data_IF_971510486555
#
_entry.id   IF_971510486555
#
_cell.length_a   1.000
_cell.length_b   1.000
_cell.length_c   1.000
_cell.angle_alpha   90.00
_cell.angle_beta   90.00
_cell.angle_gamma   90.00
#
_symmetry.space_group_name_H-M   'P 1'
#
loop_
_entity.id
_entity.type
_entity.pdbx_description
1 polymer ?
#
# COMPACT_ATOMS: atom_id res chain seq x y z
N UNK A 1 9.63 -11.68 5.70
CA UNK A 1 10.50 -12.45 4.87
C UNK A 1 11.82 -11.43 5.05
N UNK A 2 13.29 -11.74 5.71
CA UNK A 2 14.11 -10.80 5.58
C UNK A 2 14.74 -10.29 4.43
N UNK A 3 15.26 -9.24 4.10
CA UNK A 3 15.38 -8.95 3.12
C UNK A 3 17.30 -9.94 2.34
N UNK A 4 17.74 -9.94 3.45
CA UNK A 4 18.90 -11.28 3.53
C UNK A 4 18.50 -12.44 2.56
N UNK A 5 17.78 -13.30 2.99
CA UNK A 5 16.68 -14.20 2.14
C UNK A 5 16.11 -13.87 0.96
N UNK A 6 15.34 -12.80 0.74
CA UNK A 6 15.21 -12.43 -0.47
C UNK A 6 16.55 -12.80 -1.53
N UNK A 7 17.62 -11.99 -1.08
CA UNK A 7 18.47 -12.27 -2.14
C UNK A 7 19.13 -13.32 -2.08
N UNK A 8 19.31 -14.10 -1.48
CA UNK A 8 20.33 -15.87 -0.95
C UNK A 8 19.48 -16.44 -2.22
N UNK A 9 18.14 -16.46 -2.10
CA UNK A 9 16.92 -16.90 -2.51
C UNK A 9 16.67 -16.97 -3.84
N UNK A 10 16.89 -15.67 -4.40
CA UNK A 10 16.94 -15.08 -5.16
C UNK A 10 17.86 -15.56 -6.41
N UNK A 11 19.39 -15.52 -5.88
CA UNK A 11 20.63 -16.23 -5.88
C UNK A 11 20.45 -17.74 -6.33
N UNK A 12 19.94 -18.33 -6.00
CA UNK A 12 19.97 -19.51 -5.62
C UNK A 12 19.09 -20.19 -6.85
N UNK A 13 17.91 -19.35 -6.97
CA UNK A 13 17.43 -19.64 -8.09
C UNK A 13 17.99 -19.79 -9.76
N UNK A 14 18.13 -18.36 -9.44
CA UNK A 14 19.18 -18.35 -10.61
C UNK A 14 20.56 -19.10 -11.10
N UNK A 15 20.50 -20.14 -9.88
CA UNK A 15 21.96 -21.14 -10.12
C UNK A 15 23.33 -20.37 -9.92
N UNK A 16 23.04 -18.99 -9.21
CA UNK A 16 24.41 -18.31 -9.64
C UNK A 16 25.28 -18.31 -7.79
N UNK A 17 26.80 -18.46 -7.79
CA UNK A 17 27.47 -18.29 -6.46
C UNK A 17 27.62 -17.33 -6.12
N UNK A 18 27.99 -17.02 -5.23
CA UNK A 18 27.70 -15.17 -4.05
C UNK A 18 29.33 -15.00 -4.66
N UNK A 19 30.59 -15.57 -5.11
CA UNK A 19 31.01 -15.12 -5.82
C UNK A 19 30.35 -14.46 -6.92
N UNK A 20 30.14 -15.67 -8.37
CA UNK A 20 29.70 -14.59 -9.45
C UNK A 20 28.84 -13.22 -9.03
N UNK A 21 27.86 -13.35 -8.32
CA UNK A 21 27.09 -12.13 -8.01
C UNK A 21 28.25 -11.11 -7.07
N UNK A 22 29.18 -11.38 -6.35
CA UNK A 22 29.82 -10.06 -5.92
C UNK A 22 30.36 -9.88 -6.96
N UNK A 23 31.34 -10.41 -8.31
CA UNK A 23 31.73 -9.65 -9.35
C UNK A 23 31.07 -8.90 -10.22
N UNK A 24 29.69 -9.64 -10.38
CA UNK A 24 29.07 -8.60 -10.70
C UNK A 24 28.50 -7.47 -10.59
N UNK A 25 28.14 -7.43 -9.39
CA UNK A 25 27.70 -6.21 -8.61
C UNK A 25 28.61 -5.45 -8.20
N UNK A 26 30.10 -5.67 -8.36
CA UNK A 26 31.41 -5.32 -7.76
C UNK A 26 31.74 -5.07 -6.65
N UNK A 27 30.70 -5.85 -5.75
CA UNK A 27 30.74 -6.23 -4.24
C UNK A 27 31.32 -7.18 -3.83
N UNK A 28 32.23 -7.67 -2.36
CA UNK A 28 32.91 -8.07 -1.55
C UNK A 28 32.12 -9.22 -1.52
N UNK A 29 32.56 -10.73 -1.89
CA UNK A 29 32.01 -11.97 -1.29
C UNK A 29 31.75 -11.98 0.61
N UNK A 30 32.54 -11.30 1.26
CA UNK A 30 32.33 -10.88 2.45
C UNK A 30 30.83 -10.56 2.83
N UNK A 31 30.91 -9.18 2.36
CA UNK A 31 29.52 -8.28 1.98
C UNK A 31 28.33 -8.80 1.90
N UNK A 32 28.50 -9.45 0.72
CA UNK A 32 27.15 -10.30 -0.07
C UNK A 32 26.88 -11.54 1.02
N UNK A 33 27.98 -12.25 1.87
CA UNK A 33 27.91 -13.05 2.49
C UNK A 33 26.76 -13.15 3.26
N UNK A 34 27.56 -11.98 4.21
CA UNK A 34 27.15 -11.75 5.51
C UNK A 34 25.63 -10.51 5.65
N UNK A 35 24.94 -9.98 4.02
CA UNK A 35 23.90 -9.54 3.66
C UNK A 35 22.95 -10.51 3.53
N UNK A 36 23.14 -12.18 2.83
CA UNK A 36 22.40 -13.22 2.77
C UNK A 36 22.31 -13.66 4.06
N UNK A 37 22.90 -13.66 5.33
CA UNK A 37 22.89 -13.93 6.65
C UNK A 37 22.12 -12.94 7.58
N UNK A 38 21.54 -11.96 6.83
CA UNK A 38 20.88 -10.58 7.68
C UNK A 38 21.84 -9.75 8.43
N UNK A 39 22.93 -9.62 8.08
CA UNK A 39 24.11 -8.84 9.11
C UNK A 39 24.53 -7.56 8.27
N UNK A 40 24.14 -6.59 8.67
CA UNK A 40 24.73 -5.81 8.10
C UNK A 40 23.59 -4.26 7.83
N UNK A 41 23.70 -3.54 7.69
CA UNK A 41 23.13 -1.97 6.88
C UNK A 41 23.57 -1.54 5.22
N UNK A 42 23.05 -2.48 4.73
CA UNK A 42 23.29 -1.99 2.79
C UNK A 42 22.85 -0.71 2.32
N UNK A 43 23.81 0.00 1.55
CA UNK A 43 23.08 1.58 1.49
C UNK A 43 21.78 0.72 0.48
N UNK A 44 21.16 1.91 -0.25
CA UNK A 44 21.05 2.16 -1.90
C UNK A 44 21.38 1.90 -2.59
N UNK A 45 22.57 2.23 -2.98
CA UNK A 45 23.56 1.81 -4.17
C UNK A 45 24.03 0.94 -4.24
N UNK A 46 24.22 -0.29 -2.76
CA UNK A 46 24.62 -1.65 -2.62
C UNK A 46 23.66 -2.36 -3.31
N UNK A 47 22.17 -2.25 -3.03
CA UNK A 47 21.00 -2.67 -3.14
C UNK A 47 20.93 -3.01 -4.40
N UNK A 48 21.05 -1.59 -5.37
CA UNK A 48 20.85 -1.19 -7.15
C UNK A 48 21.44 -1.68 -7.49
N UNK A 49 23.10 -2.61 -7.23
CA UNK A 49 23.97 -3.26 -8.07
C UNK A 49 23.38 -4.34 -8.05
N UNK A 50 23.15 -4.90 -6.17
CA UNK A 50 22.65 -6.76 -6.28
C UNK A 50 21.65 -7.04 -7.12
N UNK A 51 20.87 -5.72 -7.03
CA UNK A 51 19.56 -6.26 -8.14
C UNK A 51 19.85 -6.25 -9.25
N UNK A 52 20.73 -5.41 -9.76
CA UNK A 52 20.85 -5.30 -11.29
C UNK A 52 21.45 -6.88 -11.51
N UNK A 53 22.85 -7.05 -10.52
CA UNK A 53 23.32 -8.24 -10.84
C UNK A 53 22.33 -9.77 -10.76
N UNK A 54 21.34 -9.68 -9.86
CA UNK A 54 20.21 -10.98 -10.09
C UNK A 54 19.12 -10.67 -10.99
N UNK A 55 19.45 -9.87 -11.81
CA UNK A 55 18.26 -9.75 -12.89
C UNK A 55 17.10 -9.31 -12.75
N UNK A 56 17.34 -8.37 -11.36
CA UNK A 56 16.07 -8.05 -10.89
C UNK A 56 16.34 -6.78 -11.26
N UNK A 57 14.84 -5.45 -10.46
CA UNK A 57 14.69 -4.16 -10.41
C UNK A 57 14.54 -3.60 -8.69
N UNK A 58 15.50 -2.64 -8.54
CA UNK A 58 15.37 -2.26 -6.82
C UNK A 58 13.70 -0.69 -7.35
N UNK A 59 12.99 -1.01 -6.41
CA UNK A 59 11.71 -0.31 -6.14
C UNK A 59 12.10 0.10 -4.60
N UNK A 60 12.07 1.15 -4.73
CA UNK A 60 11.93 1.93 -2.89
C UNK A 60 10.65 2.51 -2.97
N UNK A 61 9.79 2.23 -2.36
CA UNK A 61 8.63 3.16 -2.11
C UNK A 61 8.63 3.80 -0.73
N UNK A 62 8.62 5.17 -0.40
CA UNK A 62 8.18 5.90 0.41
C UNK A 62 6.61 6.28 0.59
N UNK A 63 5.87 5.51 1.10
CA UNK A 63 4.24 5.99 1.81
C UNK A 63 4.66 6.25 3.17
N UNK A 64 4.19 7.80 2.91
CA UNK A 64 3.91 8.01 3.88
C UNK A 64 2.97 7.46 5.13
N UNK A 65 2.27 6.43 4.93
CA UNK A 65 1.70 5.06 5.69
C UNK A 65 0.38 6.35 6.02
N UNK A 66 -0.94 5.80 4.85
CA UNK A 66 -2.31 5.93 5.45
C UNK A 66 -2.11 4.72 7.39
N UNK A 67 -1.77 5.23 8.17
CA UNK A 67 -1.69 3.81 9.12
C UNK A 67 -2.76 3.28 8.85
N UNK A 68 -2.91 1.81 8.99
CA UNK A 68 -3.86 0.71 8.84
C UNK A 68 -5.44 1.18 9.39
N UNK A 69 -5.69 1.19 8.70
CA UNK A 69 -7.40 1.86 8.71
C UNK A 69 -7.75 2.36 10.08
N UNK A 70 -7.43 3.49 10.51
CA UNK A 70 -8.37 3.90 11.53
C UNK A 70 -9.81 3.83 11.81
N UNK A 71 -10.41 3.48 12.49
CA UNK A 71 -11.89 2.54 12.37
C UNK A 71 -12.61 3.87 11.89
N UNK A 72 -13.05 3.89 10.20
CA UNK A 72 -13.54 4.87 9.53
C UNK A 72 -15.20 4.66 10.26
N UNK A 73 -15.12 5.84 10.96
CA UNK A 73 -16.64 6.31 10.90
C UNK A 73 -17.88 6.16 9.57
N UNK A 74 -16.93 7.01 8.77
CA UNK A 74 -17.29 6.79 7.51
C UNK A 74 -18.06 5.23 6.64
N UNK A 75 -17.17 4.28 6.82
CA UNK A 75 -17.11 2.80 6.55
C UNK A 75 -18.20 2.56 7.57
N UNK A 76 -18.17 2.68 8.68
CA UNK A 76 -19.60 1.93 9.59
C UNK A 76 -20.74 2.86 9.45
N UNK A 77 -20.91 3.62 9.20
CA UNK A 77 -21.82 4.89 8.52
C UNK A 77 -22.49 4.10 7.40
N UNK A 78 -21.76 4.04 6.48
CA UNK A 78 -21.97 3.58 5.38
C UNK A 78 -22.69 2.11 5.29
N UNK A 79 -21.75 1.31 6.12
CA UNK A 79 -22.20 -0.54 6.31
C UNK A 79 -23.70 -0.81 6.87
N UNK A 80 -23.71 0.06 7.99
CA UNK A 80 -25.19 0.63 8.43
C UNK A 80 -26.30 1.16 8.19
N UNK A 81 -26.05 1.91 6.65
CA UNK A 81 -27.10 2.71 6.10
C UNK A 81 -28.02 1.88 4.89
N UNK A 82 -29.07 1.29 5.05
CA UNK A 82 -30.20 1.15 4.21
C UNK A 82 -30.08 2.07 2.58
N UNK A 83 -30.17 3.25 3.21
CA UNK A 83 -30.52 4.20 2.27
C UNK A 83 -29.12 4.33 1.04
N UNK A 84 -27.86 4.43 2.39
CA UNK A 84 -26.35 4.86 1.32
C UNK A 84 -26.81 3.60 0.14
N UNK A 85 -27.12 2.50 0.49
CA UNK A 85 -26.54 0.79 -0.20
C UNK A 85 -27.97 1.49 -1.60
N UNK A 86 -28.92 1.91 -1.27
CA UNK A 86 -29.86 2.33 -2.43
C UNK A 86 -29.45 3.11 -2.97
N UNK A 87 -28.95 4.53 -2.99
CA UNK A 87 -28.09 5.24 -3.65
C UNK A 87 -26.71 4.72 -4.45
N UNK A 88 -25.98 4.19 -3.42
CA UNK A 88 -24.94 3.21 -4.36
C UNK A 88 -25.44 2.13 -5.73
N UNK A 89 -26.43 1.76 -5.40
CA UNK A 89 -26.94 1.06 -6.68
C UNK A 89 -27.64 1.26 -7.54
N UNK A 90 -27.94 3.09 -7.49
CA UNK A 90 -28.88 3.55 -8.41
C UNK A 90 -27.77 4.64 -9.53
N UNK A 91 -26.72 4.67 -8.28
CA UNK A 91 -25.42 5.72 -9.05
C UNK A 91 -24.54 5.23 -9.75
N UNK A 92 -24.54 3.65 -9.41
CA UNK A 92 -23.35 2.41 -10.27
C UNK A 92 -23.83 2.23 -12.07
N UNK A 93 -25.07 3.13 -12.17
CA UNK A 93 -25.36 2.73 -13.36
C UNK A 93 -24.09 3.06 -14.92
N UNK A 94 -23.17 2.89 -14.68
CA UNK A 94 -21.97 3.12 -15.44
C UNK A 94 -20.39 3.20 -14.63
N UNK A 95 -20.49 3.14 -13.23
CA UNK A 95 -19.38 2.90 -12.67
C UNK A 95 -19.20 1.61 -11.28
N UNK A 96 -18.17 1.43 -11.16
CA UNK A 96 -18.23 0.59 -10.06
C UNK A 96 -18.10 0.46 -8.28
N UNK A 97 -19.42 -0.43 -8.21
CA UNK A 97 -20.17 0.19 -6.74
C UNK A 97 -19.25 -0.17 -6.32
N UNK A 98 -17.82 -0.73 -6.39
CA UNK A 98 -16.92 -0.90 -4.92
C UNK A 98 -16.40 0.51 -4.94
N UNK A 99 -16.03 1.24 -5.86
CA UNK A 99 -15.54 2.50 -6.74
C UNK A 99 -16.09 3.44 -5.53
N UNK A 100 -17.39 3.80 -6.16
CA UNK A 100 -18.64 4.71 -5.98
C UNK A 100 -18.46 4.53 -4.13
N UNK A 101 -18.68 3.29 -3.54
CA UNK A 101 -18.45 3.34 -2.02
C UNK A 101 -17.51 3.72 -1.56
N UNK A 102 -16.27 3.23 -2.05
CA UNK A 102 -15.14 4.20 -1.31
C UNK A 102 -14.91 5.75 -1.46
N UNK A 103 -15.14 5.81 -2.88
CA UNK A 103 -15.42 7.62 -2.48
C UNK A 103 -16.27 8.49 -1.75
N UNK A 104 -17.33 7.30 -0.96
CA UNK A 104 -18.50 8.13 -0.49
C UNK A 104 -17.45 7.93 1.07
N UNK A 105 -17.19 6.76 1.32
CA UNK A 105 -16.33 6.78 2.73
C UNK A 105 -15.27 7.74 2.82
N UNK A 106 -14.62 8.02 1.58
CA UNK A 106 -13.59 8.82 2.08
C UNK A 106 -13.79 10.33 1.91
N UNK A 107 -14.86 10.03 1.27
CA UNK A 107 -15.29 11.94 1.59
C UNK A 107 -16.27 12.18 2.76
N UNK A 108 -16.56 10.88 3.24
CA UNK A 108 -17.51 11.28 4.81
C UNK A 108 -16.21 11.74 5.85
N UNK A 109 -15.29 10.41 5.88
CA UNK A 109 -13.78 10.65 6.47
C UNK A 109 -13.10 11.77 6.53
N UNK A 110 -12.97 12.65 5.36
CA UNK A 110 -12.63 14.26 4.89
C UNK A 110 -12.80 15.16 5.90
N UNK A 111 -14.52 14.56 6.19
CA UNK A 111 -15.48 15.78 7.27
C UNK A 111 -14.42 15.77 8.47
N UNK A 112 -13.82 14.71 9.16
CA UNK A 112 -13.48 14.65 10.14
C UNK A 112 -12.63 16.19 10.75
N UNK A 113 -12.12 16.41 9.98
CA UNK A 113 -11.03 17.64 10.32
C UNK A 113 -11.92 19.15 10.43
N UNK A 114 -12.80 18.90 9.13
CA UNK A 114 -13.71 20.22 9.23
C UNK A 114 -15.03 20.44 10.50
N UNK A 115 -15.14 18.95 10.86
CA UNK A 115 -16.25 18.89 11.75
C UNK A 115 -15.49 19.01 13.45
N UNK A 116 -14.37 18.45 13.18
CA UNK A 116 -13.63 18.92 14.57
C UNK A 116 -14.32 17.66 15.25
N UNK A 117 -14.54 16.69 14.85
CA UNK A 117 -15.48 15.29 15.40
C UNK A 117 -15.99 14.39 14.39
N UNK A 118 -15.98 13.02 14.46
CA UNK A 118 -16.43 12.11 13.64
C UNK A 118 -17.60 12.18 13.19
N UNK A 119 -17.64 12.21 11.40
CA UNK A 119 -19.24 11.85 11.19
C UNK A 119 -20.41 11.15 11.72
N UNK A 120 -21.50 11.57 11.40
CA UNK A 120 -22.66 10.91 12.58
C UNK A 120 -23.47 10.65 11.31
N UNK A 121 -24.88 9.85 11.64
CA UNK A 121 -25.54 9.33 10.49
C UNK A 121 -26.49 10.56 10.24
N UNK A 122 -26.75 11.87 11.05
CA UNK A 122 -27.32 12.68 9.94
C UNK A 122 -26.32 13.43 9.20
N UNK A 123 -25.10 13.82 9.39
CA UNK A 123 -24.17 13.93 8.30
C UNK A 123 -24.24 13.22 6.89
N UNK A 124 -24.18 11.97 7.26
CA UNK A 124 -24.32 11.10 6.11
C UNK A 124 -25.38 11.30 5.27
N UNK A 125 -26.90 11.19 6.24
CA UNK A 125 -28.00 12.02 5.03
C UNK A 125 -27.91 13.14 4.54
N UNK A 126 -27.44 14.35 4.92
CA UNK A 126 -27.47 15.65 4.37
C UNK A 126 -26.55 15.07 3.32
N UNK A 127 -25.34 14.25 3.35
CA UNK A 127 -24.37 14.11 2.60
C UNK A 127 -24.80 13.69 0.99
N UNK A 128 -26.06 12.20 1.62
CA UNK A 128 -26.94 11.20 0.77
C UNK A 128 -27.71 12.47 -0.37
N UNK A 129 -28.69 13.42 0.87
CA UNK A 129 -29.85 14.31 0.13
C UNK A 129 -29.08 15.60 -0.93
N UNK A 130 -27.40 15.94 -0.53
CA UNK A 130 -26.97 16.85 -1.74
C UNK A 130 -26.49 16.06 -2.87
N UNK A 131 -26.16 14.91 -2.56
CA UNK A 131 -25.87 14.18 -3.65
C UNK A 131 -26.86 13.26 -4.49
N UNK A 132 -28.01 13.66 -4.36
CA UNK A 132 -29.84 13.22 -4.85
C UNK A 132 -30.12 14.67 -5.61
N UNK A 133 -29.85 15.85 -5.18
CA UNK A 133 -30.16 17.07 -6.00
C UNK A 133 -29.07 17.61 -7.08
N UNK A 134 -28.31 17.01 -7.06
CA UNK A 134 -27.18 17.34 -8.35
C UNK A 134 -27.45 16.32 -9.47
#
# INVERSE_FOLDING_TARGET
MELGEVLRDRRKAAGRTIASVAMDAGLSVPYIANLENGRGNPTLSALDRLATALGARLEVRLDTGEPVEAPSAGAELVANSPRANQLLTTLAAGRSHAATRQHLIATLDSLTPLLGRAPTPTDLNRLLDLVQLA
#
